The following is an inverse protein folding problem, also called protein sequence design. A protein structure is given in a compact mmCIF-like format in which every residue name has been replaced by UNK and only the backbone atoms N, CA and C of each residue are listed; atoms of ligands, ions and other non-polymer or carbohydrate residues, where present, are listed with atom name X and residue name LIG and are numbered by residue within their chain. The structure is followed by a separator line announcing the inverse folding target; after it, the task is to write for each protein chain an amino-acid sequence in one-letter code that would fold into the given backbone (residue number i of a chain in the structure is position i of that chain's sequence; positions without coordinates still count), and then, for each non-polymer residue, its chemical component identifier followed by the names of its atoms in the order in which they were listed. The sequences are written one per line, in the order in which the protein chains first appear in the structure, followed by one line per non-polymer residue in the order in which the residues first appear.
data_IF_923498727255
#
_entry.id   IF_923498727255
#
_cell.length_a   1.000
_cell.length_b   1.000
_cell.length_c   1.000
_cell.angle_alpha   90.00
_cell.angle_beta   90.00
_cell.angle_gamma   90.00
#
_symmetry.space_group_name_H-M   'P 1'
#
loop_
_entity.id
_entity.type
_entity.pdbx_description
1 polymer ?
#
# COMPACT_ATOMS: atom_id res chain seq x y z
N UNK A 1 -28.59 -3.93 18.24
CA UNK A 1 -28.17 -3.19 17.06
C UNK A 1 -26.90 -3.80 16.20
N UNK A 2 -26.82 -3.62 15.12
CA UNK A 2 -25.92 -3.78 14.49
C UNK A 2 -24.26 -3.09 14.78
N UNK A 3 -23.29 -3.06 14.86
CA UNK A 3 -22.55 -2.47 15.57
C UNK A 3 -21.37 -2.72 13.78
N UNK A 4 -20.33 -1.94 14.10
CA UNK A 4 -18.98 -1.86 12.98
C UNK A 4 -18.51 -3.31 12.83
N UNK A 5 -18.19 -3.79 14.71
CA UNK A 5 -17.41 -4.89 14.36
C UNK A 5 -18.30 -6.06 13.39
N UNK A 6 -19.50 -6.03 13.64
CA UNK A 6 -20.35 -7.21 13.25
C UNK A 6 -20.19 -6.68 11.18
N UNK A 7 -19.89 -5.97 10.44
CA UNK A 7 -19.89 -5.38 9.33
C UNK A 7 -18.73 -5.85 8.71
N UNK A 8 -17.60 -5.58 9.58
CA UNK A 8 -16.18 -5.20 8.89
C UNK A 8 -16.28 -3.69 8.37
N UNK A 9 -15.12 -3.69 7.87
CA UNK A 9 -14.38 -2.21 7.03
C UNK A 9 -15.00 -1.89 5.56
N UNK A 10 -15.18 -3.22 5.20
CA UNK A 10 -15.45 -2.91 3.52
C UNK A 10 -16.81 -2.79 3.54
N UNK A 11 -17.52 -3.55 4.22
CA UNK A 11 -19.11 -3.10 4.10
C UNK A 11 -19.18 -1.81 5.26
N UNK A 12 -18.54 -1.42 5.77
CA UNK A 12 -19.04 -0.49 6.50
C UNK A 12 -18.67 1.08 5.19
N UNK A 13 -17.84 0.98 4.34
CA UNK A 13 -17.52 1.95 3.38
C UNK A 13 -18.57 2.06 2.60
N UNK A 14 -18.81 0.53 2.31
CA UNK A 14 -20.00 0.46 1.12
C UNK A 14 -21.61 1.13 1.49
N UNK A 15 -21.32 1.37 2.71
CA UNK A 15 -23.00 1.84 3.38
C UNK A 15 -22.23 3.07 3.72
N UNK A 16 -21.22 3.86 3.81
CA UNK A 16 -20.98 5.36 3.54
C UNK A 16 -21.64 5.72 2.50
N UNK A 17 -20.61 5.27 1.43
CA UNK A 17 -20.51 5.22 0.10
C UNK A 17 -22.29 5.93 -0.76
N UNK A 18 -23.43 4.83 0.13
CA UNK A 18 -24.61 5.37 -0.42
C UNK A 18 -25.58 6.35 0.24
N UNK A 19 -25.06 7.28 1.03
CA UNK A 19 -25.10 8.69 1.40
C UNK A 19 -24.57 9.82 1.26
N UNK A 20 -23.86 9.38 0.20
CA UNK A 20 -22.90 10.69 -0.47
C UNK A 20 -23.33 10.64 -1.68
N UNK A 21 -23.00 12.18 -2.50
CA UNK A 21 -23.33 12.01 -3.50
C UNK A 21 -21.99 12.24 -3.58
N UNK A 22 -21.21 11.67 -5.23
CA UNK A 22 -20.28 12.10 -5.40
C UNK A 22 -20.20 12.59 -6.79
N UNK A 23 -18.52 13.61 -7.12
CA UNK A 23 -18.90 14.41 -7.80
C UNK A 23 -19.00 14.02 -9.04
N UNK A 24 -19.43 14.19 -10.31
CA UNK A 24 -19.57 13.74 -11.28
C UNK A 24 -18.07 14.40 -12.28
N UNK A 25 -18.14 12.76 -13.27
CA UNK A 25 -16.99 13.18 -14.49
C UNK A 25 -15.27 12.70 -13.07
N UNK A 26 -14.99 12.23 -12.41
CA UNK A 26 -14.05 12.08 -11.68
C UNK A 26 -12.97 11.21 -12.54
N UNK A 27 -11.50 11.79 -12.77
CA UNK A 27 -11.13 10.96 -13.25
C UNK A 27 -10.57 9.47 -13.23
N UNK A 28 -10.43 9.83 -11.51
CA UNK A 28 -10.15 8.18 -10.80
C UNK A 28 -11.68 8.05 -10.61
N UNK A 29 -12.33 6.72 -10.66
CA UNK A 29 -13.61 5.65 -10.35
C UNK A 29 -13.08 5.76 -8.93
N UNK A 30 -13.98 5.61 -7.98
CA UNK A 30 -14.10 5.11 -6.94
C UNK A 30 -13.64 3.92 -6.43
N UNK A 31 -13.08 3.27 -5.35
CA UNK A 31 -11.91 2.13 -5.04
C UNK A 31 -11.00 2.39 -5.90
N UNK A 32 -10.38 3.11 -6.43
CA UNK A 32 -8.79 3.18 -6.52
C UNK A 32 -8.19 3.49 -5.26
N UNK A 33 -6.75 3.79 -5.31
CA UNK A 33 -6.22 3.87 -4.25
C UNK A 33 -6.41 5.64 -4.20
N UNK A 34 -6.76 6.52 -4.85
CA UNK A 34 -6.56 7.99 -4.88
C UNK A 34 -7.86 8.71 -5.48
N UNK A 35 -8.26 9.17 -5.22
CA UNK A 35 -9.18 10.58 -5.81
C UNK A 35 -8.56 11.39 -6.05
N UNK A 36 -9.28 12.19 -7.60
CA UNK A 36 -8.86 13.03 -8.81
C UNK A 36 -10.44 14.15 -8.97
N UNK A 37 -9.43 15.38 -8.98
CA UNK A 37 -10.65 16.25 -9.30
C UNK A 37 -9.80 16.79 -10.41
N UNK A 38 -10.85 16.75 -11.84
CA UNK A 38 -10.64 17.56 -12.75
C UNK A 38 -10.38 18.79 -13.16
N UNK A 39 -9.02 19.30 -13.97
CA UNK A 39 -9.46 20.90 -13.80
C UNK A 39 -9.98 21.95 -14.94
N UNK A 40 -10.02 20.66 -15.71
CA UNK A 40 -10.86 20.86 -16.91
C UNK A 40 -9.93 20.86 -18.42
N UNK A 41 -8.65 20.97 -18.38
CA UNK A 41 -7.84 21.11 -19.19
C UNK A 41 -6.52 20.30 -19.47
N UNK A 42 -7.42 18.57 -19.11
CA UNK A 42 -6.31 17.61 -18.98
C UNK A 42 -6.01 17.27 -17.98
N UNK A 43 -5.48 18.04 -17.22
CA UNK A 43 -4.97 17.99 -15.48
C UNK A 43 -5.61 17.10 -14.60
N UNK A 44 -5.64 17.26 -13.44
CA UNK A 44 -6.34 16.45 -11.98
C UNK A 44 -5.33 17.05 -11.26
N UNK A 45 -5.99 17.17 -9.84
CA UNK A 45 -5.89 16.84 -8.55
C UNK A 45 -5.43 16.27 -8.17
N UNK A 46 -4.81 15.56 -7.48
CA UNK A 46 -4.83 14.20 -7.15
C UNK A 46 -4.87 14.01 -5.84
N UNK A 47 -5.96 13.67 -4.11
CA UNK A 47 -5.76 13.54 -3.40
C UNK A 47 -5.74 12.50 -2.93
N UNK A 48 -5.09 12.37 -1.41
CA UNK A 48 -5.39 10.79 -1.20
C UNK A 48 -5.53 11.45 0.86
N UNK A 49 -6.25 10.30 1.51
CA UNK A 49 -6.18 10.61 3.11
C UNK A 49 -6.05 9.37 3.60
N UNK A 50 -5.03 8.85 4.33
CA UNK A 50 -5.18 7.68 5.09
C UNK A 50 -5.23 8.38 6.91
N UNK A 51 -5.71 7.11 8.29
CA UNK A 51 -5.13 7.58 9.20
C UNK A 51 -4.71 6.83 10.02
N UNK A 52 -4.01 7.08 10.78
CA UNK A 52 -2.94 5.99 11.76
C UNK A 52 -3.66 6.32 12.90
N UNK A 53 -3.87 5.12 13.59
CA UNK A 53 -4.22 5.45 15.08
C UNK A 53 -3.15 4.74 15.94
N UNK A 54 -2.43 5.44 16.86
CA UNK A 54 -1.47 4.95 17.75
C UNK A 54 -1.81 3.44 18.28
N UNK A 55 -2.68 2.99 18.80
CA UNK A 55 -2.91 1.70 19.86
C UNK A 55 -3.35 0.77 18.26
N UNK A 56 -3.98 0.98 17.38
CA UNK A 56 -3.80 -0.14 16.16
C UNK A 56 -2.54 -0.60 15.65
N UNK A 57 -1.90 0.71 15.06
CA UNK A 57 -1.05 0.74 14.27
C UNK A 57 0.33 1.45 14.34
N UNK A 58 0.58 1.75 15.45
CA UNK A 58 2.33 1.74 15.68
C UNK A 58 2.24 0.34 16.58
N UNK A 59 3.29 -0.63 16.12
CA UNK A 59 3.80 -1.72 17.04
C UNK A 59 4.81 -1.18 18.30
N UNK A 60 5.18 -2.08 19.03
CA UNK A 60 5.64 -1.57 20.49
C UNK A 60 7.36 -1.48 19.86
N UNK A 61 8.19 -0.39 20.43
CA UNK A 61 9.26 0.02 19.95
C UNK A 61 9.93 0.95 18.65
N UNK A 62 8.30 1.45 18.23
CA UNK A 62 8.18 2.19 16.71
C UNK A 62 8.40 3.76 17.89
N UNK A 63 9.29 4.67 17.43
CA UNK A 63 8.89 6.09 17.71
C UNK A 63 8.33 7.51 17.26
N UNK A 64 7.34 8.08 18.16
CA UNK A 64 7.24 9.14 17.42
C UNK A 64 7.45 9.55 16.02
N UNK A 65 8.86 9.83 15.86
CA UNK A 65 9.53 10.25 14.29
C UNK A 65 8.99 9.44 13.77
N UNK A 66 9.18 8.14 13.73
CA UNK A 66 8.81 6.85 12.73
C UNK A 66 7.55 6.80 12.03
N UNK A 67 6.49 6.89 13.27
CA UNK A 67 5.15 7.03 13.30
C UNK A 67 4.44 8.48 12.79
N UNK A 68 5.07 9.57 12.81
CA UNK A 68 5.17 10.40 11.72
C UNK A 68 5.43 10.43 10.35
N UNK A 69 6.67 9.66 9.88
CA UNK A 69 7.06 9.72 8.63
C UNK A 69 6.37 8.29 8.30
N UNK A 70 5.82 7.42 8.72
CA UNK A 70 5.07 6.35 8.44
C UNK A 70 3.51 6.85 7.64
N UNK A 71 2.92 7.58 8.63
CA UNK A 71 1.50 8.36 8.06
C UNK A 71 2.08 9.15 6.83
N UNK A 72 3.33 9.49 6.36
CA UNK A 72 3.12 10.30 5.35
C UNK A 72 3.48 9.51 4.22
N UNK A 73 4.32 8.38 4.27
CA UNK A 73 4.79 7.29 3.46
C UNK A 73 3.13 6.46 3.48
N UNK A 74 2.56 6.30 3.95
CA UNK A 74 0.92 5.23 3.51
C UNK A 74 0.22 6.51 2.32
N UNK A 75 0.58 7.68 2.29
CA UNK A 75 -0.28 8.36 1.41
C UNK A 75 0.03 8.45 0.30
N UNK A 76 1.66 8.97 0.73
CA UNK A 76 2.57 9.29 -0.67
C UNK A 76 2.83 7.59 -1.74
N UNK A 77 2.63 6.38 -0.85
CA UNK A 77 2.67 5.44 -1.54
C UNK A 77 1.31 5.12 -2.42
N UNK A 78 0.03 5.44 -2.04
CA UNK A 78 -0.92 5.53 -3.33
C UNK A 78 -0.91 6.71 -4.32
N UNK A 79 -0.34 7.77 -4.31
CA UNK A 79 -0.31 8.53 -5.08
C UNK A 79 0.87 8.06 -6.30
N UNK A 80 2.45 7.64 -5.39
CA UNK A 80 2.95 7.17 -6.47
C UNK A 80 2.67 5.58 -7.27
N UNK A 81 1.36 4.83 -6.50
CA UNK A 81 0.79 3.97 -7.43
C UNK A 81 0.25 4.02 -8.43
N UNK A 82 -0.13 5.45 -8.48
CA UNK A 82 -0.71 6.40 -9.68
C UNK A 82 -0.20 6.81 -10.56
N UNK A 83 1.32 6.70 -10.62
CA UNK A 83 2.49 7.81 -11.42
C UNK A 83 2.16 8.86 -10.86
N UNK A 84 1.81 9.39 -9.99
CA UNK A 84 1.77 11.06 -9.19
C UNK A 84 2.82 11.09 -8.71
N UNK A 85 3.63 12.22 -8.48
CA UNK A 85 5.00 12.79 -7.51
C UNK A 85 3.80 13.42 -6.80
N UNK A 86 4.05 13.33 -5.34
CA UNK A 86 3.45 13.85 -4.04
C UNK A 86 4.13 15.49 -4.52
N UNK A 87 3.21 16.46 -3.73
CA UNK A 87 3.58 17.80 -3.65
C UNK A 87 3.82 17.98 -2.53
N UNK A 88 2.86 17.92 -1.52
CA UNK A 88 2.39 18.63 -0.35
C UNK A 88 1.09 17.19 0.69
N UNK A 89 2.07 17.80 1.61
CA UNK A 89 0.81 16.81 3.12
C UNK A 89 0.50 17.79 4.01
N UNK A 90 -0.87 17.75 4.40
CA UNK A 90 -1.47 18.12 5.81
C UNK A 90 -1.10 16.92 6.29
N UNK A 91 -1.57 16.94 8.09
CA UNK A 91 -1.88 16.49 8.87
C UNK A 91 -2.48 17.31 9.76
N UNK A 92 -4.31 16.85 10.39
CA UNK A 92 -4.85 16.80 11.34
C UNK A 92 -3.83 15.81 12.36
N UNK A 93 -3.59 16.09 13.32
CA UNK A 93 -3.38 15.53 14.74
C UNK A 93 -4.09 15.51 16.50
N UNK A 94 -4.37 14.60 16.49
CA UNK A 94 -5.51 14.33 17.28
C UNK A 94 -4.28 13.93 19.03
N UNK A 95 -4.75 13.94 19.92
CA UNK A 95 -3.65 13.54 20.95
C UNK A 95 -4.23 13.63 22.55
N UNK A 96 -4.17 12.83 23.30
CA UNK A 96 -4.41 13.44 25.03
C UNK A 96 -3.84 14.17 25.49
N UNK A 97 -4.37 14.93 25.72
CA UNK A 97 -3.85 16.35 26.74
C UNK A 97 -2.38 15.99 27.59
N UNK A 98 -2.81 14.85 28.08
CA UNK A 98 -0.92 13.88 29.04
C UNK A 98 -0.37 14.00 28.00
N UNK A 99 -0.36 13.53 26.87
CA UNK A 99 0.67 13.16 25.49
C UNK A 99 2.07 14.18 25.94
N UNK A 100 3.14 13.79 26.28
CA UNK A 100 4.55 14.95 26.15
C UNK A 100 4.55 15.38 24.83
N UNK A 101 4.63 16.71 24.87
CA UNK A 101 5.37 17.82 24.18
C UNK A 101 6.23 17.10 22.98
N UNK A 102 7.17 16.53 23.70
CA UNK A 102 8.52 16.24 22.74
C UNK A 102 7.94 14.91 21.36
N UNK A 103 6.84 13.95 22.18
CA UNK A 103 6.18 13.37 21.46
C UNK A 103 6.06 13.64 19.92
N UNK A 104 4.79 15.05 19.82
CA UNK A 104 4.16 15.83 18.87
C UNK A 104 5.15 16.39 18.44
N UNK A 105 5.98 17.03 19.00
CA UNK A 105 7.21 17.66 18.41
C UNK A 105 8.14 16.31 17.41
N UNK A 106 8.82 15.33 17.53
CA UNK A 106 8.87 14.41 17.13
C UNK A 106 8.15 13.66 16.13
N UNK A 107 6.85 13.55 16.25
CA UNK A 107 5.61 13.17 15.17
C UNK A 107 5.91 14.44 13.80
N UNK A 108 6.25 15.69 14.31
CA UNK A 108 5.90 17.18 13.39
C UNK A 108 7.80 16.63 12.27
N UNK A 109 8.44 16.21 13.37
CA UNK A 109 9.91 16.01 12.13
C UNK A 109 9.57 14.59 11.60
N UNK A 110 8.58 14.04 12.13
CA UNK A 110 8.65 12.82 11.09
C UNK A 110 8.26 13.33 10.07
N UNK A 111 6.67 13.80 10.22
CA UNK A 111 6.14 14.59 8.95
C UNK A 111 6.94 15.26 7.71
N UNK A 112 7.77 15.80 8.47
CA UNK A 112 8.80 16.99 7.49
C UNK A 112 9.99 15.80 7.00
N UNK A 113 10.56 14.82 7.39
CA UNK A 113 11.27 13.81 7.05
C UNK A 113 10.70 13.35 5.75
N UNK A 114 9.46 12.50 6.20
CA UNK A 114 9.01 11.41 5.59
C UNK A 114 8.71 12.51 4.00
N UNK A 115 8.28 13.28 4.05
CA UNK A 115 7.64 14.20 3.11
C UNK A 115 9.04 14.85 2.07
N UNK A 116 9.88 15.59 2.66
CA UNK A 116 11.18 15.47 1.77
C UNK A 116 11.47 14.27 1.75
N UNK A 117 11.72 13.39 2.00
CA UNK A 117 12.06 11.72 1.21
C UNK A 117 12.08 11.77 -0.29
N UNK A 118 10.31 11.80 -0.07
CA UNK A 118 9.81 12.12 -1.75
C UNK A 118 9.97 13.45 -3.16
N UNK A 119 10.14 14.44 -1.63
CA UNK A 119 10.19 15.70 -2.97
C UNK A 119 9.11 16.39 -2.27
N UNK A 120 8.19 16.23 -1.59
CA UNK A 120 7.06 17.13 -1.12
C UNK A 120 7.31 17.56 0.01
N UNK A 121 6.47 18.33 0.59
CA UNK A 121 6.64 19.46 1.73
C UNK A 121 4.95 19.57 2.56
N UNK A 122 5.53 19.37 3.73
CA UNK A 122 4.05 19.79 4.82
C UNK A 122 4.07 21.35 4.49
N UNK A 123 2.62 21.61 4.55
CA UNK A 123 2.32 22.74 4.11
C UNK A 123 1.03 22.96 4.82
N UNK A 124 0.70 22.76 6.57
CA UNK A 124 -0.16 22.53 7.23
C UNK A 124 -0.63 21.65 7.68
N UNK A 125 -2.43 21.60 8.39
CA UNK A 125 -2.58 21.28 9.42
C UNK A 125 -3.42 21.26 10.80
N UNK A 126 -4.07 20.45 11.41
CA UNK A 126 -4.78 21.03 12.44
C UNK A 126 -3.88 20.16 13.82
N UNK A 127 -4.70 20.19 14.80
CA UNK A 127 -4.75 19.85 16.26
C UNK A 127 -5.75 19.60 17.36
N UNK A 128 -6.00 18.99 17.98
CA UNK A 128 -7.20 18.62 18.72
C UNK A 128 -6.81 17.70 19.77
N UNK A 129 -7.84 17.73 20.74
CA UNK A 129 -7.49 17.23 21.80
C UNK A 129 -8.65 15.29 21.37
N UNK A 130 -8.16 14.54 21.72
CA UNK A 130 -8.26 12.69 21.81
C UNK A 130 -7.82 12.31 22.47
N UNK A 131 -8.75 11.03 22.52
CA UNK A 131 -8.62 9.50 23.34
C UNK A 131 -7.34 9.00 23.07
N UNK A 132 -6.80 9.14 21.72
CA UNK A 132 -5.56 8.30 21.48
C UNK A 132 -4.81 9.06 20.39
N UNK A 133 -3.31 8.98 20.35
CA UNK A 133 -3.29 9.67 19.18
C UNK A 133 -3.42 8.84 17.87
N UNK A 134 -3.66 10.27 17.11
CA UNK A 134 -4.83 9.87 15.98
C UNK A 134 -4.02 11.01 14.79
N UNK A 135 -3.36 10.35 13.92
CA UNK A 135 -2.84 11.15 12.76
C UNK A 135 -4.28 10.74 11.39
N UNK A 136 -4.58 11.92 10.72
CA UNK A 136 -5.26 11.88 9.67
C UNK A 136 -4.43 12.43 8.65
N UNK A 137 -3.64 11.88 7.89
CA UNK A 137 -2.76 12.28 6.50
C UNK A 137 -3.77 12.98 5.57
N UNK A 138 -3.06 13.61 4.55
CA UNK A 138 -3.67 13.86 3.25
C UNK A 138 -2.38 14.42 2.60
N UNK A 139 -2.77 13.67 1.44
CA UNK A 139 -1.53 13.77 0.47
C UNK A 139 -1.99 14.41 -0.65
N UNK A 140 -1.19 15.70 -1.82
CA UNK A 140 -1.61 16.46 -2.78
C UNK A 140 -0.88 15.96 -4.05
N UNK A 141 -0.99 15.88 -4.87
CA UNK A 141 -0.09 16.04 -6.39
C UNK A 141 -0.95 16.43 -7.41
N UNK A 142 -0.33 16.52 -8.58
CA UNK A 142 -1.33 16.86 -9.87
C UNK A 142 -0.30 15.64 -11.06
N UNK A 143 -1.77 15.72 -11.81
CA UNK A 143 -1.29 14.89 -13.01
C UNK A 143 -1.26 15.52 -14.06
N UNK A 144 -1.72 14.84 -15.12
CA UNK A 144 -2.21 14.67 -16.47
C UNK A 144 -2.81 13.20 -16.95
N UNK A 145 -4.76 13.49 -16.49
CA UNK A 145 -5.26 12.73 -16.49
C UNK A 145 -5.20 11.27 -17.25
N UNK A 146 -4.56 11.55 -18.57
CA UNK A 146 -4.05 10.55 -19.59
C UNK A 146 -3.30 9.46 -19.18
N UNK A 147 -2.07 10.00 -17.97
CA UNK A 147 -1.05 9.28 -17.59
C UNK A 147 -1.17 8.87 -16.12
N UNK A 148 -1.87 8.68 -15.66
CA UNK A 148 -2.96 8.27 -14.38
C UNK A 148 -3.06 6.46 -14.61
N UNK A 149 -2.07 5.58 -13.77
CA UNK A 149 -2.04 4.03 -14.30
C UNK A 149 -3.51 3.93 -12.85
N UNK A 150 -4.50 3.13 -13.30
CA UNK A 150 -5.40 2.86 -12.79
C UNK A 150 -5.31 1.64 -11.98
N UNK A 151 -6.65 1.03 -11.29
CA UNK A 151 -6.38 -0.19 -10.78
C UNK A 151 -7.80 -1.28 -11.72
N UNK A 152 -8.09 -0.19 -12.35
CA UNK A 152 -9.47 -0.55 -13.34
C UNK A 152 -8.74 -1.21 -14.79
N UNK A 153 -7.71 -0.66 -15.50
CA UNK A 153 -7.71 -1.11 -16.73
C UNK A 153 -6.52 -2.43 -17.06
N UNK A 154 -6.50 -3.47 -16.49
CA UNK A 154 -5.69 -4.26 -17.05
C UNK A 154 -6.34 -5.38 -17.68
N UNK A 155 -6.25 -6.01 -18.66
CA UNK A 155 -6.60 -6.66 -19.69
C UNK A 155 -5.72 -8.17 -19.54
N UNK A 156 -6.52 -9.05 -20.22
CA UNK A 156 -6.25 -10.60 -20.34
C UNK A 156 -4.80 -10.62 -21.28
N UNK A 157 -4.02 -11.21 -21.00
CA UNK A 157 -2.91 -11.62 -21.33
C UNK A 157 -1.83 -10.51 -20.87
N UNK A 158 -1.83 -9.37 -20.31
CA UNK A 158 -1.36 -8.45 -19.68
C UNK A 158 -0.13 -9.21 -18.79
N UNK A 159 1.22 -8.97 -18.55
CA UNK A 159 1.87 -9.19 -16.81
C UNK A 159 1.70 -8.68 -15.86
N UNK A 160 1.70 -9.79 -15.22
CA UNK A 160 0.98 -9.65 -13.59
C UNK A 160 2.74 -9.41 -12.91
N UNK A 161 3.23 -8.38 -12.36
CA UNK A 161 4.29 -7.85 -12.05
C UNK A 161 3.91 -7.55 -10.56
N UNK A 162 5.30 -7.47 -9.98
CA UNK A 162 5.58 -6.42 -8.40
C UNK A 162 6.95 -5.92 -8.26
N UNK A 163 7.02 -4.29 -8.19
CA UNK A 163 8.32 -3.67 -7.46
C UNK A 163 9.66 -4.61 -6.57
N UNK A 164 8.92 -5.61 -6.05
CA UNK A 164 10.06 -6.01 -4.92
C UNK A 164 9.27 -7.44 -4.26
N UNK A 165 10.25 -8.38 -3.79
CA UNK A 165 9.69 -9.11 -2.83
C UNK A 165 8.62 -9.12 -1.51
N UNK A 166 8.15 -10.01 -1.29
CA UNK A 166 7.22 -9.69 -0.35
C UNK A 166 7.72 -10.64 1.67
N UNK A 167 6.95 -10.42 2.21
CA UNK A 167 7.19 -11.19 3.59
C UNK A 167 8.28 -10.97 4.76
N UNK A 168 8.84 -9.41 4.61
CA UNK A 168 9.77 -8.67 6.03
C UNK A 168 8.88 -8.73 6.69
N UNK A 169 7.52 -7.25 6.56
CA UNK A 169 6.71 -6.84 7.48
C UNK A 169 5.57 -8.21 8.45
N UNK A 170 5.28 -9.25 7.35
CA UNK A 170 4.73 -10.44 7.98
C UNK A 170 5.41 -11.21 8.75
N UNK A 171 6.90 -11.36 8.55
CA UNK A 171 8.21 -11.78 9.62
C UNK A 171 8.12 -10.79 10.98
N UNK A 172 8.33 -9.15 10.81
CA UNK A 172 8.24 -8.57 11.54
C UNK A 172 7.40 -8.24 12.40
N UNK A 173 5.58 -8.55 11.88
CA UNK A 173 4.63 -9.01 12.61
C UNK A 173 4.70 -10.16 13.94
N UNK A 174 5.23 -11.13 13.09
CA UNK A 174 5.24 -12.42 13.81
C UNK A 174 6.37 -12.33 15.26
N UNK A 175 7.75 -11.93 14.84
CA UNK A 175 8.68 -10.91 15.99
C UNK A 175 7.94 -10.21 16.88
N UNK A 176 7.66 -9.17 16.99
CA UNK A 176 6.53 -8.06 17.48
C UNK A 176 5.59 -8.58 18.20
N UNK A 177 4.40 -8.91 17.53
CA UNK A 177 3.04 -9.64 17.98
C UNK A 177 2.92 -10.87 18.70
N UNK A 178 3.60 -11.71 17.92
CA UNK A 178 4.03 -13.20 18.07
C UNK A 178 5.04 -14.14 19.07
N UNK A 179 6.29 -13.26 19.59
CA UNK A 179 7.18 -12.84 20.36
C UNK A 179 7.97 -14.10 19.75
N UNK A 180 8.14 -14.15 18.22
CA UNK A 180 8.41 -15.54 17.73
C UNK A 180 10.10 -14.82 17.56
N UNK A 181 11.14 -15.67 18.48
CA UNK A 181 12.73 -15.40 18.50
C UNK A 181 13.52 -15.34 17.27
N UNK A 182 14.25 -14.65 16.71
CA UNK A 182 14.86 -14.48 15.80
C UNK A 182 16.61 -13.86 16.50
N UNK A 183 17.81 -14.72 15.47
CA UNK A 183 19.11 -13.78 15.47
C UNK A 183 18.87 -12.37 15.19
N UNK A 184 19.87 -11.64 15.94
CA UNK A 184 19.29 -10.20 16.21
C UNK A 184 19.51 -9.32 15.08
N UNK A 185 20.38 -10.07 14.28
CA UNK A 185 21.30 -9.27 12.86
C UNK A 185 19.76 -9.55 11.92
N UNK A 186 18.85 -10.53 11.74
CA UNK A 186 17.76 -10.72 10.98
C UNK A 186 16.73 -10.06 10.92
N UNK A 187 15.98 -10.24 12.95
CA UNK A 187 15.02 -9.13 13.57
C UNK A 187 15.95 -8.21 13.36
N UNK A 188 16.17 -6.91 13.60
CA UNK A 188 16.49 -5.80 13.16
C UNK A 188 16.27 -5.40 11.53
N UNK A 189 16.74 -6.06 10.79
CA UNK A 189 16.11 -6.01 8.96
C UNK A 189 15.04 -5.96 8.86
N UNK A 190 14.16 -7.19 9.41
CA UNK A 190 12.89 -7.42 9.31
C UNK A 190 11.71 -6.26 10.25
N UNK A 191 11.99 -6.30 11.50
CA UNK A 191 11.90 -5.06 12.24
C UNK A 191 11.31 -3.57 10.97
N UNK A 192 12.86 -3.58 10.66
CA UNK A 192 13.20 -2.07 10.05
C UNK A 192 11.68 -1.83 8.99
N UNK A 193 11.62 -3.05 8.76
CA UNK A 193 10.59 -2.56 7.18
C UNK A 193 9.05 -2.18 8.14
N UNK A 194 8.78 -2.60 8.92
CA UNK A 194 7.43 -1.80 9.21
C UNK A 194 8.28 -0.23 10.06
N UNK A 195 8.97 -0.35 11.07
CA UNK A 195 9.57 0.80 11.34
C UNK A 195 9.39 1.78 10.66
N UNK A 196 10.23 1.57 9.25
CA UNK A 196 10.72 2.51 8.12
C UNK A 196 10.14 2.36 7.43
N UNK A 197 8.59 1.93 6.62
CA UNK A 197 8.16 1.22 5.65
C UNK A 197 8.89 2.32 4.40
N UNK A 198 8.36 1.78 3.05
CA UNK A 198 9.50 2.76 1.73
C UNK A 198 8.16 2.83 0.95
N UNK A 199 7.57 4.28 0.71
CA UNK A 199 6.66 4.05 -0.65
C UNK A 199 7.22 3.67 -2.43
N UNK A 200 7.00 2.94 -3.41
CA UNK A 200 7.81 3.23 -4.74
C UNK A 200 7.06 4.42 -5.65
N UNK A 201 7.19 5.46 -5.05
CA UNK A 201 7.17 6.56 -5.55
C UNK A 201 7.75 6.72 -7.31
N UNK A 202 8.92 6.76 -6.75
CA UNK A 202 9.73 6.94 -8.12
C UNK A 202 9.33 5.73 -9.04
N UNK A 203 9.15 4.41 -7.82
CA UNK A 203 9.44 3.40 -9.38
C UNK A 203 7.71 3.67 -9.81
N UNK A 204 6.69 3.70 -9.20
CA UNK A 204 5.36 4.23 -10.17
C UNK A 204 4.92 5.30 -10.73
N UNK A 205 6.05 6.30 -11.22
CA UNK A 205 6.49 7.83 -11.80
C UNK A 205 7.53 7.20 -13.16
N UNK A 206 7.89 6.52 -12.76
CA UNK A 206 8.89 5.77 -13.85
C UNK A 206 8.12 4.60 -14.66
N UNK A 207 7.00 3.81 -13.85
CA UNK A 207 5.90 2.60 -15.20
C UNK A 207 4.94 3.67 -15.72
N UNK A 208 4.14 4.37 -14.82
CA UNK A 208 3.55 5.52 -15.86
C UNK A 208 4.04 6.35 -17.25
N UNK A 209 5.24 6.79 -17.01
CA UNK A 209 5.82 7.19 -18.15
C UNK A 209 6.27 6.39 -18.96
N UNK A 210 6.60 5.18 -18.58
CA UNK A 210 7.48 4.22 -19.40
C UNK A 210 5.98 3.67 -20.65
N UNK A 211 4.76 4.20 -20.10
CA UNK A 211 3.34 3.76 -20.91
C UNK A 211 3.50 2.70 -20.92
N UNK A 212 3.82 1.67 -20.26
CA UNK A 212 4.12 0.28 -20.61
C UNK A 212 3.11 -0.66 -19.11
N UNK A 213 2.61 0.25 -18.27
CA UNK A 213 1.67 -0.55 -17.24
C UNK A 213 0.47 -0.17 -17.25
N UNK A 214 -0.75 -1.11 -17.52
CA UNK A 214 -1.78 -1.06 -17.89
C UNK A 214 -2.42 -0.99 -16.63
N UNK A 215 -2.30 -1.62 -15.36
CA UNK A 215 -2.97 -1.14 -14.14
C UNK A 215 -2.00 -1.64 -13.12
N UNK A 216 -2.44 -0.56 -12.03
CA UNK A 216 -1.14 -0.35 -10.55
C UNK A 216 -1.92 -0.25 -9.08
N UNK A 217 -1.35 -0.71 -8.44
CA UNK A 217 -2.04 -0.23 -7.00
C UNK A 217 -0.66 -0.50 -6.21
N UNK A 218 -0.39 0.03 -4.39
CA UNK A 218 0.25 -0.34 -3.51
C UNK A 218 0.08 -1.23 -3.06
N UNK A 219 0.51 -2.39 -2.20
CA UNK A 219 0.16 -3.19 -1.00
C UNK A 219 0.18 -2.78 0.45
N UNK A 220 -0.58 -2.15 0.65
CA UNK A 220 -1.00 -1.88 1.97
C UNK A 220 -1.46 -2.80 2.90
N UNK A 221 -2.44 -4.24 2.23
CA UNK A 221 -3.09 -4.82 2.98
C UNK A 221 -2.45 -6.46 2.94
N UNK A 222 -1.86 -6.18 2.30
CA UNK A 222 -0.82 -7.75 1.41
C UNK A 222 -1.28 -7.94 0.45
N UNK A 223 -0.58 -8.60 -0.41
CA UNK A 223 -0.72 -9.30 -2.04
C UNK A 223 -1.57 -9.89 -2.60
N UNK A 224 -2.70 -10.47 -1.36
CA UNK A 224 -3.65 -11.40 -1.39
C UNK A 224 -4.74 -9.92 -1.87
N UNK A 225 -4.42 -9.22 -0.86
CA UNK A 225 -6.16 -8.15 -1.15
C UNK A 225 -5.36 -6.94 -2.31
N UNK A 226 -4.53 -7.21 -2.73
CA UNK A 226 -4.26 -6.12 -3.57
C UNK A 226 -4.92 -6.86 -5.04
N UNK A 227 -4.45 -7.86 -5.22
CA UNK A 227 -4.93 -9.10 -5.97
C UNK A 227 -6.64 -9.39 -6.16
N UNK A 228 -7.20 -9.51 -5.11
CA UNK A 228 -8.79 -9.01 -5.11
C UNK A 228 -9.49 -8.04 -5.84
N UNK A 229 -8.56 -6.86 -5.13
CA UNK A 229 -8.90 -5.68 -5.38
C UNK A 229 -8.87 -4.94 -7.07
N UNK A 230 -7.75 -5.41 -7.44
CA UNK A 230 -7.47 -5.61 -8.93
C UNK A 230 -8.25 -5.95 -9.71
N UNK A 231 -8.66 -7.57 -9.16
CA UNK A 231 -9.75 -8.64 -9.81
C UNK A 231 -11.31 -7.47 -9.90
N UNK A 232 -11.35 -7.05 -8.82
CA UNK A 232 -12.77 -6.40 -8.62
C UNK A 232 -12.96 -4.95 -8.89
N UNK A 233 -11.82 -4.27 -9.01
CA UNK A 233 -11.63 -2.88 -10.21
C UNK A 233 -11.56 -3.14 -11.67
N UNK A 234 -10.71 -4.14 -12.05
CA UNK A 234 -10.50 -4.61 -13.84
C UNK A 234 -12.18 -5.54 -14.12
N UNK A 235 -12.41 -6.26 -13.34
CA UNK A 235 -13.15 -7.25 -13.94
C UNK A 235 -12.45 -8.43 -14.29
N UNK A 236 -11.49 -8.78 -14.35
CA UNK A 236 -10.13 -10.14 -14.90
C UNK A 236 -9.72 -10.92 -13.21
N UNK A 237 -9.22 -11.96 -13.97
CA UNK A 237 -8.76 -12.89 -13.17
C UNK A 237 -6.63 -12.60 -13.02
N UNK A 238 -6.23 -13.35 -12.17
CA UNK A 238 -4.97 -13.27 -12.00
C UNK A 238 -4.52 -15.11 -11.92
N UNK A 239 -3.59 -15.30 -13.02
CA UNK A 239 -2.60 -17.20 -12.70
C UNK A 239 -1.40 -16.77 -12.00
N UNK A 240 -1.18 -16.70 -11.16
CA UNK A 240 0.16 -16.50 -10.26
C UNK A 240 1.40 -17.82 -10.63
N UNK A 241 2.33 -17.41 -11.29
CA UNK A 241 3.17 -18.83 -11.21
C UNK A 241 4.66 -18.55 -10.13
N UNK A 242 4.66 -17.28 -9.48
CA UNK A 242 5.62 -16.93 -8.76
C UNK A 242 4.82 -15.70 -7.37
N UNK A 243 5.09 -16.02 -6.11
CA UNK A 243 5.17 -15.26 -4.77
C UNK A 243 6.29 -15.39 -4.60
N UNK A 244 7.36 -14.19 -5.01
CA UNK A 244 8.75 -13.82 -4.73
C UNK A 244 8.48 -13.60 -2.96
N UNK A 245 9.26 -14.18 -2.33
CA UNK A 245 9.94 -13.64 -1.03
C UNK A 245 10.94 -12.63 -0.84
N UNK A 246 11.66 -11.71 0.29
CA UNK A 246 12.49 -11.31 0.14
C UNK A 246 13.44 -12.21 1.00
N UNK A 247 14.60 -12.54 0.74
CA UNK A 247 15.64 -13.13 1.51
C UNK A 247 15.99 -12.97 2.65
N UNK A 248 15.12 -12.25 3.47
CA UNK A 248 15.07 -12.44 5.00
C UNK A 248 14.16 -12.89 5.58
N UNK A 249 12.69 -12.93 4.49
CA UNK A 249 11.90 -13.25 4.69
C UNK A 249 11.54 -14.64 4.81
N UNK A 250 12.66 -14.84 3.22
CA UNK A 250 12.63 -16.59 3.36
C UNK A 250 13.78 -17.57 4.05
N UNK A 251 14.77 -16.59 5.28
CA UNK A 251 15.61 -17.22 6.18
C UNK A 251 14.76 -17.22 7.58
N UNK A 252 14.12 -16.34 7.28
CA UNK A 252 12.86 -16.28 8.52
C UNK A 252 11.83 -17.74 8.70
N UNK A 253 11.46 -17.52 7.25
CA UNK A 253 10.43 -18.62 7.21
C UNK A 253 11.03 -19.93 7.17
N UNK A 254 12.01 -20.68 6.86
CA UNK A 254 13.31 -21.66 6.93
C UNK A 254 13.36 -21.99 8.90
N UNK A 255 13.48 -20.73 9.22
CA UNK A 255 14.08 -20.44 11.12
C UNK A 255 12.67 -21.29 11.90
N UNK A 256 11.23 -20.68 11.10
CA UNK A 256 10.43 -21.37 12.01
C UNK A 256 9.45 -22.56 11.22
N UNK A 257 9.83 -22.89 9.65
CA UNK A 257 8.59 -23.78 9.64
C UNK A 257 8.06 -23.32 8.81
N UNK A 258 7.55 -22.12 8.50
CA UNK A 258 6.63 -21.22 7.94
C UNK A 258 5.97 -21.73 6.42
N UNK A 259 4.84 -21.60 6.19
CA UNK A 259 4.15 -21.59 4.97
C UNK A 259 5.04 -19.82 4.05
N UNK A 260 5.94 -20.42 2.99
CA UNK A 260 6.53 -19.43 1.99
C UNK A 260 5.37 -18.06 2.00
N UNK A 261 4.64 -19.27 0.97
CA UNK A 261 3.57 -18.50 0.23
C UNK A 261 2.26 -17.60 1.45
N UNK A 262 1.98 -18.38 2.29
CA UNK A 262 1.47 -17.23 3.50
C UNK A 262 2.48 -16.36 3.85
N UNK A 263 3.48 -16.40 3.80
CA UNK A 263 3.96 -15.23 4.75
C UNK A 263 4.28 -14.07 3.61
N UNK A 264 4.16 -14.33 2.21
CA UNK A 264 4.17 -13.47 1.03
C UNK A 264 3.03 -12.71 0.82
N UNK A 265 1.70 -13.90 0.54
CA UNK A 265 0.38 -13.23 0.35
C UNK A 265 -0.28 -12.44 1.45
N UNK A 266 -0.30 -12.48 2.54
CA UNK A 266 -1.15 -12.30 3.65
C UNK A 266 -0.64 -11.21 4.97
N UNK A 267 0.40 -10.69 4.25
CA UNK A 267 1.35 -9.73 5.19
C UNK A 267 0.87 -8.12 4.38
N UNK A 268 0.37 -7.61 5.53
CA UNK A 268 0.09 -6.21 5.23
C UNK A 268 1.52 -4.99 5.48
N UNK A 269 1.69 -3.61 4.90
CA UNK A 269 2.26 -2.75 5.03
C UNK A 269 3.42 -2.72 4.34
N UNK A 270 3.80 -3.70 3.24
CA UNK A 270 4.86 -3.89 2.42
C UNK A 270 5.42 -2.83 1.35
N UNK A 271 4.01 -2.10 1.03
CA UNK A 271 4.34 -0.86 0.22
C UNK A 271 5.15 -0.87 -1.39
N UNK A 272 5.09 -1.84 -1.50
CA UNK A 272 4.97 -2.77 -3.07
C UNK A 272 3.94 -2.53 -3.88
N UNK A 273 4.60 -2.14 -5.20
CA UNK A 273 3.57 -1.99 -6.43
C UNK A 273 3.57 -2.99 -6.71
N UNK A 274 2.33 -3.44 -6.87
CA UNK A 274 1.49 -4.98 -7.51
C UNK A 274 0.76 -4.34 -8.89
N UNK A 275 1.11 -4.43 -10.57
CA UNK A 275 0.70 -3.74 -11.49
C UNK A 275 0.96 -4.90 -12.60
N UNK A 276 0.07 -3.97 -13.54
CA UNK A 276 0.16 -5.14 -14.80
C UNK A 276 0.69 -4.41 -15.96
N UNK A 277 1.75 -5.10 -17.03
CA UNK A 277 2.57 -4.80 -18.06
C UNK A 277 1.68 -5.25 -19.76
N UNK A 278 1.89 -4.23 -20.52
CA UNK A 278 1.39 -5.01 -22.04
C UNK A 278 2.64 -5.94 -21.88
N UNK A 279 2.28 -7.04 -22.62
CA UNK A 279 3.31 -7.81 -22.74
C UNK A 279 4.22 -7.68 -23.45
N UNK A 280 4.28 -6.90 -24.74
CA UNK A 280 5.15 -6.38 -25.60
C UNK A 280 6.45 -5.01 -24.91
N UNK A 281 6.07 -4.66 -23.72
CA UNK A 281 6.33 -3.00 -23.09
C UNK A 281 7.45 -3.96 -21.90
N UNK A 282 6.81 -4.84 -21.27
CA UNK A 282 7.58 -5.49 -20.15
C UNK A 282 9.32 -4.91 -19.60
N UNK A 283 9.89 -5.72 -21.12
CA UNK A 283 11.73 -4.57 -21.19
C UNK A 283 11.48 -3.08 -20.75
N UNK A 284 10.89 -2.56 -21.09
CA UNK A 284 11.01 -0.63 -21.29
C UNK A 284 10.20 -0.51 -19.62
N UNK A 285 9.61 -1.67 -19.19
CA UNK A 285 9.36 -1.58 -18.00
C UNK A 285 10.07 -1.87 -16.84
N UNK A 286 10.86 -2.79 -17.07
CA UNK A 286 12.28 -3.44 -16.57
C UNK A 286 13.42 -2.11 -16.43
N UNK A 287 13.20 -1.50 -17.24
CA UNK A 287 13.85 -0.30 -17.61
C UNK A 287 13.85 0.82 -17.02
N UNK A 288 12.84 1.20 -16.77
CA UNK A 288 12.48 2.23 -16.24
C UNK A 288 12.20 2.04 -14.64
N UNK A 289 11.85 0.66 -14.09
CA UNK A 289 12.30 0.73 -12.65
C UNK A 289 13.34 0.60 -12.23
N UNK A 290 14.22 -0.10 -13.01
CA UNK A 290 15.90 -0.27 -12.36
C UNK A 290 16.20 0.76 -12.18
N UNK A 291 15.90 2.13 -13.43
CA UNK A 291 16.33 3.39 -13.26
C UNK A 291 16.10 4.24 -12.17
N UNK A 292 14.65 3.79 -11.25
CA UNK A 292 14.49 4.42 -10.56
C UNK A 292 14.51 3.38 -9.13
N UNK A 293 15.90 2.76 -9.20
CA UNK A 293 15.94 1.81 -8.48
C UNK A 293 15.27 1.06 -7.59
N UNK A 294 14.10 0.23 -8.43
CA UNK A 294 13.18 -1.00 -8.28
C UNK A 294 13.71 -2.03 -9.18
N UNK A 295 12.98 -2.96 -8.73
CA UNK A 295 12.80 -4.58 -9.85
C UNK A 295 11.30 -4.72 -10.23
N UNK A 296 11.55 -5.62 -11.47
CA UNK A 296 10.39 -6.28 -12.03
C UNK A 296 10.49 -7.11 -11.85
N UNK A 297 9.71 -8.20 -10.67
CA UNK A 297 9.61 -9.96 -10.49
C UNK A 297 7.93 -9.98 -11.12
N UNK A 298 7.72 -10.97 -12.17
CA UNK A 298 6.97 -11.44 -12.28
C UNK A 298 6.36 -12.02 -11.74
N UNK A 299 5.21 -11.95 -11.32
CA UNK A 299 4.11 -13.16 -10.41
C UNK A 299 3.35 -13.92 -11.66
N UNK A 300 3.01 -13.88 -12.52
CA UNK A 300 1.94 -14.37 -13.82
C UNK A 300 1.29 -13.68 -14.82
N UNK A 301 0.54 -13.65 -14.98
CA UNK A 301 -0.91 -13.30 -16.49
C UNK A 301 -1.62 -12.88 -15.60
N UNK A 302 -2.50 -11.83 -16.49
CA UNK A 302 -4.16 -11.38 -16.49
C UNK A 302 -5.10 -12.91 -16.76
N UNK A 303 -5.86 -12.86 -16.53
CA UNK A 303 -6.71 -13.94 -17.23
C UNK A 303 -8.21 -13.19 -17.53
N UNK A 304 -9.42 -13.85 -18.63
CA UNK A 304 -10.73 -13.35 -18.35
C UNK A 304 -11.24 -13.93 -17.46
N UNK A 305 -10.50 -15.51 -16.33
CA UNK A 305 -11.55 -16.22 -15.53
C UNK A 305 -11.23 -15.48 -14.44
N UNK A 306 -12.40 -14.29 -13.65
CA UNK A 306 -12.36 -14.42 -12.40
C UNK A 306 -12.28 -14.76 -11.37
N UNK A 307 -10.87 -15.51 -11.71
CA UNK A 307 -10.59 -16.61 -10.76
C UNK A 307 -9.18 -15.85 -9.81
N UNK A 308 -8.27 -16.00 -9.12
CA UNK A 308 -7.19 -15.79 -8.67
C UNK A 308 -6.23 -17.28 -7.70
N UNK A 309 -5.55 -17.42 -8.56
CA UNK A 309 -4.52 -18.94 -8.57
C UNK A 309 -3.81 -19.06 -8.63
N UNK A 310 -2.88 -19.31 -7.83
CA UNK A 310 -1.81 -19.89 -7.38
C UNK A 310 -1.12 -21.31 -7.88
N UNK A 311 -0.39 -21.29 -8.77
CA UNK A 311 0.19 -22.92 -9.32
C UNK A 311 1.68 -22.82 -8.46
N UNK A 312 1.74 -24.19 -7.64
CA UNK A 312 2.88 -24.42 -7.04
C UNK A 312 3.21 -26.32 -7.79
N UNK A 313 3.68 -26.00 -8.23
CA UNK A 313 4.66 -27.34 -8.75
C UNK A 313 3.64 -28.14 -9.20
N UNK A 314 2.92 -27.24 -10.31
CA UNK A 314 1.88 -27.55 -11.18
C UNK A 314 0.59 -28.17 -11.03
N UNK A 315 0.85 -27.79 -9.11
CA UNK A 315 -0.77 -27.91 -9.14
C UNK A 315 -1.50 -26.11 -8.92
N UNK A 316 -2.49 -25.83 -9.32
CA UNK A 316 -3.55 -25.09 -9.06
C UNK A 316 -4.31 -24.86 -7.80
N UNK A 317 -3.72 -23.42 -7.24
CA UNK A 317 -4.70 -23.49 -5.53
C UNK A 317 -5.48 -22.29 -5.86
N UNK A 318 -6.77 -22.22 -5.30
CA UNK A 318 -7.07 -20.65 -5.17
C UNK A 318 -6.35 -19.63 -3.79
N UNK A 319 -6.21 -18.54 -4.36
CA UNK A 319 -5.49 -17.57 -3.58
C UNK A 319 -6.84 -17.68 -2.48
N UNK A 320 -6.55 -17.37 -0.83
CA UNK A 320 -7.64 -17.52 0.03
C UNK A 320 -7.82 -15.59 -0.29
N UNK A 321 -9.08 -15.27 0.33
CA UNK A 321 -9.23 -13.99 1.05
C UNK A 321 -8.32 -13.71 2.52
N UNK A 322 -7.69 -12.96 2.30
CA UNK A 322 -6.59 -12.97 3.65
C UNK A 322 -6.01 -11.52 3.34
N UNK A 323 -5.59 -10.56 4.92
CA UNK A 323 -5.03 -9.70 4.53
C UNK A 323 -5.25 -8.95 6.20
N UNK A 324 -4.75 -8.13 5.92
CA UNK A 324 -5.55 -6.96 6.87
C UNK A 324 -6.45 -6.40 6.44
N UNK A 325 -7.42 -6.39 7.69
CA UNK A 325 -8.78 -5.02 7.81
C UNK A 325 -9.61 -5.21 9.19
N UNK A 326 -9.57 -3.16 8.81
CA UNK A 326 -9.71 -3.06 10.27
C UNK A 326 -11.40 -3.61 11.06
N UNK A 327 -11.45 -3.40 12.40
CA UNK A 327 -12.69 -3.53 13.02
C UNK A 327 -13.04 -5.21 13.22
N UNK A 328 -12.55 -6.24 12.35
CA UNK A 328 -12.56 -7.41 12.05
C UNK A 328 -11.95 -8.57 13.58
N UNK A 329 -11.65 -7.16 14.75
CA UNK A 329 -11.16 -8.01 16.04
C UNK A 329 -9.32 -9.20 15.35
N UNK A 330 -8.44 -8.90 15.77
CA UNK A 330 -7.39 -9.35 16.06
C UNK A 330 -7.98 -10.77 16.84
N UNK A 331 -8.03 -11.68 16.42
CA UNK A 331 -8.23 -13.06 17.25
C UNK A 331 -6.51 -13.73 16.95
#
# INVERSE_FOLDING_TARGET
MVTIADVGERELVIRIMRHLTLMPGMPVPSWDDVNAVSLGDGRAVILKTDMLVWKTDIPVGMTPLQAGRKAVVMNFSDLGSKGVRPLAFLAALGAPSATPVEWVEDIAKGFDAGAREYGGYMVGGDTNEACDIIISGMAYGLAEEKHLVLRSTSKPGDVLATTGGFGNTTAAFKILLDGLKTPEDLRVRLVESVYMPRARVNAGIALATSGAATSSMDSSDGLAVSLYDLQKSSGNGFRLTSVPLTRDAEKFAELHNLDRAALALYGGEEYELVFTDKPDMVEEARKALRSAGADLIELGVVTKNRKIIYVEDGVEKPVGKGGWEHFTGLK
#
